data_IF_078643379287
#
_entry.id   IF_078643379287
#
_cell.length_a   1.000
_cell.length_b   1.000
_cell.length_c   1.000
_cell.angle_alpha   90.00
_cell.angle_beta   90.00
_cell.angle_gamma   90.00
#
_symmetry.space_group_name_H-M   'P 1'
#
loop_
_entity.id
_entity.type
_entity.pdbx_description
1 polymer ?
#
# COMPACT_ATOMS: atom_id res chain seq x y z
N UNK A 1 -17.48 15.58 32.13
CA UNK A 1 -17.38 13.49 32.10
C UNK A 1 -16.72 13.67 30.34
N UNK A 2 -15.09 13.12 29.89
CA UNK A 2 -14.39 13.07 28.92
C UNK A 2 -15.47 11.76 27.82
N UNK A 3 -16.18 12.23 27.00
CA UNK A 3 -16.42 11.25 25.95
C UNK A 3 -15.04 9.99 25.89
N UNK A 4 -15.17 9.42 25.43
CA UNK A 4 -14.68 8.33 24.89
C UNK A 4 -14.63 8.40 23.04
N UNK A 5 -13.80 8.55 22.40
CA UNK A 5 -13.97 8.36 21.05
C UNK A 5 -14.31 7.21 20.86
N UNK A 6 -15.27 7.05 19.59
CA UNK A 6 -15.18 5.82 19.54
C UNK A 6 -14.01 5.42 18.17
N UNK A 7 -13.13 4.45 18.26
CA UNK A 7 -12.54 3.62 17.32
C UNK A 7 -13.40 3.16 16.68
N UNK A 8 -13.28 3.32 14.85
CA UNK A 8 -13.83 3.06 14.16
C UNK A 8 -12.90 1.80 13.05
N UNK A 9 -13.00 1.22 13.14
CA UNK A 9 -12.77 0.21 12.14
C UNK A 9 -13.20 0.04 10.89
N UNK A 10 -11.67 0.05 10.22
CA UNK A 10 -11.54 -0.04 8.69
C UNK A 10 -10.84 -0.95 8.24
N UNK A 11 -11.55 -1.53 7.01
CA UNK A 11 -11.03 -2.49 5.85
C UNK A 11 -9.97 -1.90 4.73
N UNK A 12 -9.26 -2.52 4.12
CA UNK A 12 -8.63 -1.71 3.41
C UNK A 12 -7.67 -2.44 2.84
N UNK A 13 -7.48 -2.82 0.99
CA UNK A 13 -6.63 -3.76 0.08
C UNK A 13 -5.39 -2.77 -0.33
N UNK A 14 -4.25 -2.93 -0.28
CA UNK A 14 -3.23 -2.20 -1.04
C UNK A 14 -2.40 -3.51 -2.41
N UNK A 15 -2.49 -2.81 -3.55
CA UNK A 15 -2.25 -3.72 -4.55
C UNK A 15 -0.19 -3.60 -4.63
N UNK A 16 0.46 -4.66 -4.52
CA UNK A 16 1.77 -4.60 -4.46
C UNK A 16 1.49 -5.11 -6.46
N UNK A 17 1.45 -3.89 -6.75
CA UNK A 17 1.59 -4.68 -9.01
C UNK A 17 2.96 -4.67 -8.84
N UNK A 18 3.72 -5.81 -9.69
CA UNK A 18 5.11 -6.18 -9.57
C UNK A 18 5.31 -6.59 -11.33
N UNK A 19 6.06 -5.63 -11.84
CA UNK A 19 7.08 -6.29 -12.97
C UNK A 19 8.32 -6.50 -12.92
N UNK A 20 8.74 -7.69 -12.85
CA UNK A 20 10.26 -7.62 -12.21
C UNK A 20 10.55 -7.52 -10.85
N UNK A 21 11.72 -6.75 -11.49
CA UNK A 21 12.05 -5.89 -9.53
C UNK A 21 11.67 -4.66 -9.58
N UNK A 22 10.79 -4.29 -10.38
CA UNK A 22 9.89 -2.97 -10.15
C UNK A 22 8.67 -3.24 -10.00
N UNK A 23 7.98 -2.24 -9.01
CA UNK A 23 6.37 -2.17 -8.28
C UNK A 23 5.81 -0.74 -8.84
N UNK A 24 4.38 -0.65 -8.28
CA UNK A 24 3.79 0.24 -8.52
C UNK A 24 3.57 1.01 -7.32
N UNK A 25 3.74 2.46 -7.23
CA UNK A 25 3.40 3.23 -5.85
C UNK A 25 2.36 4.21 -6.36
N UNK A 26 2.18 4.71 -5.54
CA UNK A 26 1.35 6.14 -5.68
C UNK A 26 1.04 7.10 -4.68
N UNK A 27 1.45 7.97 -4.65
CA UNK A 27 1.40 9.68 -3.73
C UNK A 27 0.32 9.43 -3.49
N UNK A 28 -0.16 9.68 -2.03
CA UNK A 28 -1.21 10.32 -1.30
C UNK A 28 -1.89 12.00 -1.99
N UNK A 29 -2.90 11.90 -1.86
CA UNK A 29 -3.75 12.92 -3.21
C UNK A 29 -3.99 14.30 -1.63
N UNK A 30 -3.99 15.43 -2.35
CA UNK A 30 -4.59 16.68 -1.25
C UNK A 30 -5.61 16.07 -0.70
N UNK A 31 -5.69 16.00 0.91
CA UNK A 31 -6.79 15.59 1.76
C UNK A 31 -6.65 14.38 2.35
N UNK A 32 -5.69 13.23 1.60
CA UNK A 32 -6.29 12.13 1.87
C UNK A 32 -4.68 12.09 3.46
N UNK A 33 -4.90 11.67 4.28
CA UNK A 33 -3.69 11.48 5.52
C UNK A 33 -2.35 10.99 4.70
N UNK A 34 -1.38 11.51 5.71
CA UNK A 34 -0.21 11.72 4.49
C UNK A 34 0.12 12.24 3.43
N UNK A 35 -0.79 13.35 3.04
CA UNK A 35 -0.74 13.87 1.90
C UNK A 35 0.70 14.58 1.32
N UNK A 36 0.98 13.92 -0.13
CA UNK A 36 2.08 14.12 -0.71
C UNK A 36 3.50 12.79 -0.62
N UNK A 37 3.23 12.14 0.56
CA UNK A 37 4.25 10.82 0.90
C UNK A 37 3.75 9.94 -0.74
N UNK A 38 4.45 8.94 -0.31
CA UNK A 38 4.26 8.08 -1.66
C UNK A 38 3.95 6.67 -0.80
N UNK A 39 2.67 5.58 -1.08
CA UNK A 39 2.38 4.46 -0.93
C UNK A 39 2.28 3.75 -1.94
N UNK A 40 1.31 2.55 -1.56
CA UNK A 40 1.24 1.79 -2.73
C UNK A 40 -0.34 1.91 -3.29
N UNK A 41 -0.88 1.63 -3.98
CA UNK A 41 -1.97 2.02 -4.04
C UNK A 41 -3.57 1.05 -3.31
N UNK A 42 -4.28 2.15 -3.43
CA UNK A 42 -5.06 0.96 -2.52
C UNK A 42 -6.47 0.68 -3.74
N UNK A 43 -6.79 -0.79 -3.56
CA UNK A 43 -7.72 -1.20 -4.28
C UNK A 43 -8.80 -1.70 -3.68
N UNK A 44 -10.14 -1.75 -4.88
CA UNK A 44 -11.59 -1.74 -4.33
C UNK A 44 -12.29 -3.30 -5.31
N UNK A 45 -13.37 -3.34 -4.91
CA UNK A 45 -14.28 -4.25 -5.32
C UNK A 45 -13.60 -5.61 -6.31
N UNK A 46 -13.31 -5.68 -7.62
CA UNK A 46 -12.90 -6.92 -8.27
C UNK A 46 -11.32 -7.02 -8.33
N UNK A 47 -10.94 -5.44 -8.31
CA UNK A 47 -9.23 -5.41 -8.10
C UNK A 47 -8.53 -6.01 -6.82
N UNK A 48 -9.09 -5.78 -5.71
CA UNK A 48 -8.77 -6.00 -3.99
C UNK A 48 -8.79 -8.17 -4.28
N UNK A 49 -9.64 -8.54 -5.12
CA UNK A 49 -9.54 -9.87 -5.02
C UNK A 49 -8.50 -10.91 -5.74
N UNK A 50 -7.62 -9.53 -6.64
CA UNK A 50 -6.55 -10.17 -7.56
C UNK A 50 -5.70 -10.40 -6.89
N UNK A 51 -4.50 -11.46 -7.76
CA UNK A 51 -3.18 -11.95 -7.08
C UNK A 51 -3.16 -12.79 -5.51
N UNK A 52 -2.38 -12.96 -5.17
CA UNK A 52 -2.67 -13.75 -4.19
C UNK A 52 -2.14 -12.54 -2.61
N UNK A 53 -2.29 -13.29 -1.95
CA UNK A 53 -2.27 -12.13 -0.21
C UNK A 53 -0.92 -12.59 0.08
N UNK A 54 -0.04 -11.35 0.47
CA UNK A 54 1.50 -11.22 1.44
C UNK A 54 1.18 -11.16 2.31
N UNK A 55 0.50 -10.56 3.11
CA UNK A 55 0.15 -10.52 4.15
C UNK A 55 -0.68 -9.12 5.22
N UNK A 56 -0.53 -8.64 5.89
CA UNK A 56 -1.49 -7.69 6.34
C UNK A 56 -0.94 -6.84 7.32
N UNK A 57 -0.91 -5.38 7.26
CA UNK A 57 -0.85 -4.29 7.65
C UNK A 57 -2.17 -3.13 8.56
N UNK A 58 -1.75 -3.92 10.16
CA UNK A 58 -2.49 -2.85 10.59
C UNK A 58 -1.65 -1.74 11.41
N UNK A 59 -2.90 -0.51 10.90
CA UNK A 59 -1.71 0.94 11.61
C UNK A 59 -3.54 1.54 12.17
N UNK A 60 -3.04 2.68 12.76
CA UNK A 60 -4.24 3.52 13.36
C UNK A 60 -3.73 4.88 12.76
N UNK A 61 -4.72 5.83 12.33
CA UNK A 61 -4.75 6.94 11.77
C UNK A 61 -6.24 7.78 12.53
N UNK A 62 -5.46 8.86 13.46
CA UNK A 62 -6.51 9.59 14.25
C UNK A 62 -7.26 8.25 15.15
N UNK A 63 -9.15 8.64 15.22
CA UNK A 63 -9.63 7.05 15.91
C UNK A 63 -10.16 6.23 15.20
N UNK A 64 -9.24 6.00 13.68
CA UNK A 64 -9.29 4.78 12.88
C UNK A 64 -8.69 3.89 13.19
N UNK A 65 -8.86 2.52 13.25
CA UNK A 65 -8.03 1.32 13.23
C UNK A 65 -8.05 0.75 11.56
N UNK A 66 -6.92 0.66 10.90
CA UNK A 66 -6.66 -0.25 9.94
C UNK A 66 -6.46 -1.06 9.75
N UNK A 67 -7.42 -2.32 8.87
CA UNK A 67 -6.54 -3.78 8.78
C UNK A 67 -6.25 -3.37 7.27
N UNK A 68 -5.53 -3.30 6.70
CA UNK A 68 -4.76 -3.76 5.29
C UNK A 68 -4.28 -4.89 4.46
N UNK A 69 -5.08 -5.52 4.20
CA UNK A 69 -4.43 -6.55 3.18
C UNK A 69 -3.59 -6.16 2.71
N UNK A 70 -2.44 -6.78 2.00
CA UNK A 70 -1.44 -6.75 1.16
C UNK A 70 -1.85 -7.96 0.16
N UNK A 71 -1.79 -7.58 -1.01
CA UNK A 71 -1.67 -8.87 -2.29
C UNK A 71 -0.92 -8.33 -3.80
N UNK A 72 -0.18 -9.16 -4.11
CA UNK A 72 0.92 -9.08 -5.11
C UNK A 72 -0.46 -9.15 -6.44
N UNK A 73 0.03 -8.82 -7.55
CA UNK A 73 0.13 -8.63 -8.76
C UNK A 73 1.10 -8.45 -9.99
N UNK A 74 1.23 -9.88 -10.08
CA UNK A 74 2.53 -10.06 -10.93
C UNK A 74 2.30 -10.27 -12.71
N UNK A 75 2.64 -8.22 -13.66
CA UNK A 75 1.84 -8.34 -14.63
C UNK A 75 2.76 -8.53 -15.72
N UNK A 76 2.91 -8.79 -16.89
CA UNK A 76 3.22 -9.29 -17.74
C UNK A 76 4.55 -7.95 -18.63
N UNK A 77 4.19 -7.10 -18.27
CA UNK A 77 4.71 -5.50 -18.61
C UNK A 77 4.15 -4.32 -17.97
N UNK A 78 5.17 -3.20 -17.60
CA UNK A 78 4.48 -2.06 -16.69
C UNK A 78 3.82 -1.50 -17.77
N UNK A 79 2.22 -1.02 -16.89
CA UNK A 79 1.13 -0.80 -17.64
C UNK A 79 1.86 0.94 -17.36
N UNK A 80 0.77 1.89 -18.34
CA UNK A 80 1.21 3.66 -18.09
C UNK A 80 1.12 3.53 -16.62
N UNK A 81 1.63 4.48 -15.82
CA UNK A 81 1.02 4.64 -14.86
C UNK A 81 0.09 5.86 -14.54
N UNK A 82 -0.97 5.74 -13.83
CA UNK A 82 -1.97 6.71 -13.64
C UNK A 82 -1.10 8.36 -13.18
N UNK A 83 -2.14 9.45 -13.52
CA UNK A 83 -1.77 10.65 -12.77
C UNK A 83 -1.13 9.88 -10.80
N UNK A 84 -0.20 11.42 -10.78
CA UNK A 84 0.32 10.47 -9.14
C UNK A 84 1.13 9.17 -9.23
N UNK A 85 0.92 8.14 -10.21
CA UNK A 85 1.96 7.02 -10.08
C UNK A 85 3.04 6.75 -10.41
N UNK A 86 3.90 5.76 -9.97
CA UNK A 86 5.40 6.01 -10.96
C UNK A 86 5.73 3.81 -10.75
N UNK A 87 6.45 3.47 -11.94
CA UNK A 87 7.32 2.36 -11.15
C UNK A 87 8.50 2.78 -10.75
N UNK A 88 8.86 2.18 -9.71
CA UNK A 88 9.98 2.25 -8.67
C UNK A 88 11.12 0.64 -8.31
N UNK A 89 12.12 0.58 -8.68
CA UNK A 89 12.39 -0.38 -8.61
C UNK A 89 12.48 -0.83 -6.68
N UNK A 90 12.04 -1.93 -6.46
CA UNK A 90 12.22 -2.36 -4.88
C UNK A 90 13.58 -2.02 -4.08
N UNK A 91 14.37 -1.76 -4.63
CA UNK A 91 16.00 -1.52 -3.98
C UNK A 91 15.63 -0.03 -3.38
N UNK A 92 15.12 0.71 -4.90
CA UNK A 92 14.93 2.13 -4.81
C UNK A 92 13.81 2.69 -3.70
N UNK A 93 13.01 2.02 -3.05
CA UNK A 93 11.89 2.33 -1.93
C UNK A 93 12.35 2.64 -0.64
N UNK A 94 13.78 2.39 -0.31
CA UNK A 94 14.25 3.04 0.70
C UNK A 94 14.82 4.48 0.38
N UNK A 95 15.01 5.00 -0.72
CA UNK A 95 14.71 6.88 -0.43
C UNK A 95 13.92 7.42 -1.21
N UNK A 96 12.44 6.83 -1.05
CA UNK A 96 11.03 7.13 -1.24
C UNK A 96 10.23 8.02 -0.13
N UNK A 97 10.16 9.21 -0.07
CA UNK A 97 8.76 9.92 1.57
C UNK A 97 7.97 9.00 1.35
N UNK A 98 7.89 7.47 2.17
CA UNK A 98 6.41 6.60 2.13
C UNK A 98 6.25 6.79 3.53
N UNK A 99 4.30 6.73 3.54
CA UNK A 99 3.90 6.66 4.89
C UNK A 99 4.54 5.98 5.43
N UNK A 100 4.14 5.76 7.22
CA UNK A 100 4.43 4.66 8.03
C UNK A 100 3.78 3.07 7.34
N UNK A 101 3.06 3.16 7.18
CA UNK A 101 2.22 1.72 6.22
C UNK A 101 2.72 1.35 5.20
N UNK A 102 3.14 2.46 4.19
CA UNK A 102 3.60 2.38 3.04
C UNK A 102 4.85 1.24 3.32
N UNK A 103 6.03 1.86 4.19
CA UNK A 103 7.13 1.17 4.74
C UNK A 103 7.09 0.01 5.31
N UNK A 104 6.04 -0.29 5.83
CA UNK A 104 5.38 -1.90 6.34
C UNK A 104 5.22 -2.85 5.26
N UNK A 105 4.42 -2.35 4.13
CA UNK A 105 4.33 -2.84 3.10
C UNK A 105 5.35 -2.49 2.12
N UNK A 106 6.07 -1.93 1.71
CA UNK A 106 7.64 -2.17 1.27
C UNK A 106 8.39 -3.43 1.86
N UNK A 107 8.49 -3.85 3.28
CA UNK A 107 9.20 -4.57 3.80
C UNK A 107 8.47 -5.98 3.46
N UNK A 108 7.43 -6.28 3.37
CA UNK A 108 6.49 -7.36 3.16
C UNK A 108 7.20 -7.73 2.00
N UNK A 109 6.55 -6.52 0.88
CA UNK A 109 6.52 -7.14 -1.04
C UNK A 109 8.47 -7.17 -0.91
N UNK A 110 9.76 -6.84 -0.48
CA UNK A 110 10.92 -6.87 -0.46
C UNK A 110 11.62 -8.47 0.03
N UNK A 111 10.44 -9.14 0.79
CA UNK A 111 10.79 -10.09 2.22
C UNK A 111 11.09 -11.39 0.81
N UNK A 112 11.70 -12.14 0.76
CA UNK A 112 12.06 -13.26 0.00
C UNK A 112 11.20 -14.33 0.07
N UNK A 113 10.85 -14.85 -0.75
CA UNK A 113 9.63 -15.75 -0.80
C UNK A 113 9.97 -16.97 -0.20
N UNK A 114 9.16 -17.55 1.06
CA UNK A 114 9.85 -18.71 1.37
C UNK A 114 9.66 -20.13 0.98
N UNK A 115 10.17 -20.67 0.51
CA UNK A 115 10.15 -22.18 0.13
C UNK A 115 9.25 -23.32 0.61
#
# INVERSE_FOLDING_TARGET
QARRREVKQLRETAAVVRHGDAVLVARRRPGEWWEGLWDFPRVTGAAARRGRRLGLVAYSVTHHRIECTVREQVVPRRTKPAAGQRWVKITGLESLAMTAPGRRIAAIAAAPERP
#
